data_IF_674477720390
#
_entry.id   IF_674477720390
#
_cell.length_a   1.000
_cell.length_b   1.000
_cell.length_c   1.000
_cell.angle_alpha   90.00
_cell.angle_beta   90.00
_cell.angle_gamma   90.00
#
_symmetry.space_group_name_H-M   'P 1'
#
loop_
_entity.id
_entity.type
_entity.pdbx_description
1 polymer ?
#
# COMPACT_ATOMS: atom_id res chain seq x y z
N UNK A 1 -1.27 -15.65 -1.23
CA UNK A 1 -0.24 -14.74 -2.43
C UNK A 1 -0.34 -14.02 -3.91
N UNK A 2 -1.20 -15.25 -4.22
CA UNK A 2 -0.90 -15.42 -5.92
C UNK A 2 -1.73 -14.60 -6.49
N UNK A 3 -2.72 -13.84 -6.25
CA UNK A 3 -3.50 -12.50 -6.39
C UNK A 3 -2.36 -11.26 -6.69
N UNK A 4 -1.69 -11.12 -5.76
CA UNK A 4 -0.81 -9.58 -5.83
C UNK A 4 0.57 -10.16 -6.23
N UNK A 5 1.38 -11.67 -6.01
CA UNK A 5 2.31 -12.08 -7.25
C UNK A 5 1.69 -12.33 -8.72
N UNK A 6 0.90 -11.96 -9.03
CA UNK A 6 -0.14 -12.29 -10.41
C UNK A 6 0.21 -10.72 -10.44
N UNK A 7 -0.46 -9.69 -10.08
CA UNK A 7 -0.23 -8.30 -10.73
C UNK A 7 1.19 -7.38 -10.65
N UNK A 8 1.99 -8.30 -9.46
CA UNK A 8 3.84 -8.23 -9.79
C UNK A 8 4.06 -8.45 -10.68
N UNK A 9 3.88 -9.59 -11.21
CA UNK A 9 4.36 -10.34 -12.42
C UNK A 9 3.89 -9.47 -14.01
N UNK A 10 2.85 -8.91 -14.01
CA UNK A 10 1.89 -8.26 -14.69
C UNK A 10 2.80 -6.74 -14.80
N UNK A 11 2.86 -6.29 -13.98
CA UNK A 11 3.42 -4.92 -14.14
C UNK A 11 5.03 -5.02 -14.43
N UNK A 12 5.94 -6.14 -13.87
CA UNK A 12 7.12 -6.50 -13.92
C UNK A 12 7.45 -6.77 -16.31
N UNK A 13 6.37 -7.39 -16.61
CA UNK A 13 5.81 -7.89 -18.12
C UNK A 13 5.70 -5.85 -18.42
N UNK A 14 5.28 -5.27 -18.02
CA UNK A 14 4.70 -4.18 -18.81
C UNK A 14 5.27 -2.95 -18.80
N UNK A 15 6.10 -2.91 -17.30
CA UNK A 15 6.89 -1.51 -17.11
C UNK A 15 8.50 -2.18 -16.59
N UNK A 16 9.21 -3.57 -17.30
CA UNK A 16 10.22 -4.05 -16.83
C UNK A 16 10.71 -3.93 -15.85
N UNK A 17 10.18 -4.18 -14.47
CA UNK A 17 9.99 -3.74 -13.00
C UNK A 17 11.03 -5.34 -12.80
N UNK A 18 11.62 -4.85 -12.21
CA UNK A 18 13.12 -6.03 -11.46
C UNK A 18 12.46 -6.17 -10.03
N UNK A 19 12.70 -7.67 -9.59
CA UNK A 19 12.51 -7.78 -8.40
C UNK A 19 13.32 -7.15 -7.24
N UNK A 20 14.52 -6.96 -7.19
CA UNK A 20 15.22 -5.95 -6.56
C UNK A 20 14.16 -4.29 -6.48
N UNK A 21 13.73 -3.82 -6.85
CA UNK A 21 13.13 -2.70 -6.91
C UNK A 21 11.73 -3.13 -6.32
N UNK A 22 11.27 -3.79 -6.15
CA UNK A 22 9.90 -4.90 -5.37
C UNK A 22 10.80 -4.75 -4.28
N UNK A 23 11.73 -5.53 -4.15
CA UNK A 23 12.26 -5.54 -2.47
C UNK A 23 12.64 -4.14 -2.18
N UNK A 24 13.21 -2.99 -2.52
CA UNK A 24 13.63 -1.62 -2.10
C UNK A 24 12.05 -1.21 -1.51
N UNK A 25 10.60 -1.53 -2.40
CA UNK A 25 9.80 -0.99 -1.08
C UNK A 25 9.81 -1.68 0.15
N UNK A 26 10.15 -2.85 0.56
CA UNK A 26 10.29 -3.28 1.81
C UNK A 26 11.42 -2.41 2.50
N UNK A 27 12.48 -2.58 1.64
CA UNK A 27 13.82 -1.56 2.85
C UNK A 27 13.10 -0.56 2.95
N UNK A 28 12.50 1.14 2.45
CA UNK A 28 12.04 1.89 2.93
C UNK A 28 11.15 1.31 4.35
N UNK A 29 9.91 0.72 3.81
CA UNK A 29 9.09 -0.41 4.72
C UNK A 29 9.82 0.13 6.30
N UNK A 30 10.62 -1.25 6.24
CA UNK A 30 11.23 -1.42 7.43
C UNK A 30 12.32 -0.15 7.88
N UNK A 31 12.89 0.62 6.97
CA UNK A 31 13.59 1.47 7.80
C UNK A 31 12.88 2.48 8.15
N UNK A 32 11.60 2.85 7.96
CA UNK A 32 10.75 3.70 8.55
C UNK A 32 10.04 3.10 9.69
N UNK A 33 9.73 1.52 9.72
CA UNK A 33 9.15 0.73 10.89
C UNK A 33 9.89 1.35 12.36
N UNK A 34 11.94 1.18 12.16
CA UNK A 34 12.12 0.90 13.25
C UNK A 34 11.66 2.62 14.12
N UNK A 35 11.37 3.49 13.22
CA UNK A 35 10.93 5.14 14.05
C UNK A 35 9.31 5.19 14.32
N UNK A 36 8.49 4.29 14.01
CA UNK A 36 7.67 4.16 14.64
C UNK A 36 7.40 3.15 15.79
N UNK A 37 7.43 3.48 17.19
CA UNK A 37 6.98 2.64 18.27
C UNK A 37 5.86 1.70 18.33
N UNK A 38 4.96 1.65 17.93
CA UNK A 38 3.55 0.71 17.46
C UNK A 38 3.56 -0.08 16.12
N UNK A 39 4.85 0.19 15.77
CA UNK A 39 5.47 -0.98 14.45
C UNK A 39 5.30 -2.14 14.83
N UNK A 40 4.38 -3.46 14.01
CA UNK A 40 5.05 -4.57 14.75
C UNK A 40 6.31 -5.35 14.21
N UNK A 41 7.34 -5.37 13.15
CA UNK A 41 8.32 -5.25 13.26
C UNK A 41 9.09 -3.88 13.17
N UNK A 42 10.12 -3.98 14.20
CA UNK A 42 11.18 -2.27 14.08
C UNK A 42 12.96 -3.29 14.27
N UNK A 43 12.97 -3.30 12.86
CA UNK A 43 13.64 -3.80 12.39
C UNK A 43 14.18 -3.60 10.92
N UNK A 44 15.34 -2.94 11.03
CA UNK A 44 16.05 -2.68 9.71
C UNK A 44 16.45 -3.51 8.50
N UNK A 45 16.15 -4.31 7.56
CA UNK A 45 16.33 -4.97 6.51
C UNK A 45 17.07 -4.78 5.19
N UNK A 46 18.40 -5.09 5.07
CA UNK A 46 18.42 -4.49 3.56
C UNK A 46 18.19 -5.60 2.56
N UNK A 47 18.90 -4.95 1.70
CA UNK A 47 18.30 -5.82 0.17
C UNK A 47 18.68 -7.20 -0.04
N UNK A 48 19.37 -7.63 0.21
CA UNK A 48 20.38 -8.71 -0.01
C UNK A 48 19.30 -10.08 1.06
N UNK A 49 18.93 -9.12 2.17
CA UNK A 49 18.23 -10.25 3.01
C UNK A 49 16.74 -10.19 3.07
N UNK A 50 16.20 -9.28 2.02
CA UNK A 50 14.67 -9.45 1.86
C UNK A 50 14.90 -10.29 0.34
N UNK A 51 15.75 -10.40 -0.39
CA UNK A 51 15.94 -10.90 -1.55
C UNK A 51 16.32 -12.66 -1.31
N UNK A 52 17.36 -12.54 -0.08
CA UNK A 52 17.63 -14.16 0.07
C UNK A 52 16.73 -14.90 0.68
N UNK A 53 15.45 -14.30 1.86
CA UNK A 53 14.46 -14.79 2.36
C UNK A 53 13.50 -15.39 1.63
N UNK A 54 12.84 -16.55 2.02
CA UNK A 54 11.98 -17.54 2.17
C UNK A 54 10.62 -17.10 0.85
N UNK A 55 10.79 -17.63 -0.44
CA UNK A 55 9.98 -17.21 -1.55
C UNK A 55 8.65 -17.47 -0.57
N UNK A 56 7.62 -16.53 -1.07
CA UNK A 56 5.88 -17.15 -0.45
C UNK A 56 5.09 -17.16 -2.14
N UNK A 57 5.45 -16.21 -2.74
CA UNK A 57 5.13 -16.93 -4.70
C UNK A 57 6.10 -15.86 -5.55
N UNK A 58 6.69 -16.37 -6.20
CA UNK A 58 7.62 -15.54 -7.01
C UNK A 58 7.18 -14.69 -7.42
N UNK A 59 7.22 -12.75 -7.56
CA UNK A 59 8.42 -12.75 -6.80
C UNK A 59 8.39 -12.29 -5.67
N UNK A 60 8.06 -12.42 -4.86
CA UNK A 60 7.42 -11.81 -3.73
C UNK A 60 8.12 -13.20 -2.72
N UNK A 61 9.02 -12.61 -1.60
CA UNK A 61 9.82 -13.00 -0.49
C UNK A 61 8.75 -12.95 1.06
N UNK A 62 9.02 -13.36 1.86
CA UNK A 62 8.25 -13.07 2.83
C UNK A 62 8.37 -11.72 3.84
N UNK A 63 9.73 -11.14 3.52
CA UNK A 63 9.47 -9.72 4.72
C UNK A 63 9.06 -8.95 3.40
N UNK A 64 8.76 -9.09 2.18
CA UNK A 64 7.95 -8.33 1.68
C UNK A 64 6.42 -7.97 1.43
N UNK A 65 6.41 -9.06 2.26
CA UNK A 65 5.17 -9.33 2.48
C UNK A 65 4.43 -8.96 3.89
N UNK A 66 3.45 -7.86 4.20
CA UNK A 66 2.85 -7.47 5.43
C UNK A 66 2.64 -9.11 6.01
N UNK A 67 2.91 -8.44 7.55
CA UNK A 67 2.74 -9.57 8.59
C UNK A 67 1.00 -9.70 9.21
N UNK A 68 0.39 -11.32 9.81
CA UNK A 68 -0.81 -11.22 10.36
C UNK A 68 -0.41 -10.37 11.39
N UNK A 69 -1.39 -9.24 11.91
CA UNK A 69 -1.18 -8.79 13.26
C UNK A 69 -2.45 -7.85 13.80
N UNK A 70 -2.46 -7.96 15.45
CA UNK A 70 -3.45 -7.34 15.98
C UNK A 70 -3.06 -5.87 16.64
N UNK A 71 -4.00 -5.43 16.59
CA UNK A 71 -3.98 -3.93 16.47
C UNK A 71 -5.83 -3.25 16.62
N UNK A 72 -5.60 -1.99 17.23
CA UNK A 72 -7.19 -1.06 16.70
C UNK A 72 -6.13 0.50 16.76
N UNK A 73 -7.29 0.81 15.90
CA UNK A 73 -7.13 2.27 15.57
C UNK A 73 -8.83 3.06 15.39
N UNK A 74 -8.52 4.28 15.79
CA UNK A 74 -10.09 5.16 16.25
C UNK A 74 -9.72 6.74 15.31
N UNK A 75 -10.31 7.29 14.72
CA UNK A 75 -10.49 8.81 14.29
C UNK A 75 -11.79 9.45 15.36
N UNK A 76 -11.70 10.18 15.24
CA UNK A 76 -13.55 11.35 15.60
C UNK A 76 -13.66 12.27 14.70
N UNK A 77 -14.77 12.26 13.62
CA UNK A 77 -14.66 12.85 13.24
C UNK A 77 -16.02 13.68 13.04
N UNK A 78 -15.91 15.06 12.57
CA UNK A 78 -17.11 16.04 13.17
C UNK A 78 -17.14 17.22 11.78
N UNK A 79 -17.94 17.56 11.42
CA UNK A 79 -18.29 18.97 10.55
C UNK A 79 -17.01 20.10 11.24
N UNK A 80 -16.72 21.03 10.26
CA UNK A 80 -15.56 21.67 10.35
C UNK A 80 -16.14 22.83 11.18
N UNK A 81 -17.74 23.37 10.57
CA UNK A 81 -18.26 24.60 11.14
C UNK A 81 -18.29 24.59 12.79
N UNK A 82 -18.81 23.20 13.00
CA UNK A 82 -18.76 22.72 14.86
C UNK A 82 -17.63 22.47 14.94
N UNK A 83 -16.62 22.31 14.62
CA UNK A 83 -15.18 21.96 15.35
C UNK A 83 -14.66 23.25 15.85
N UNK A 84 -14.70 24.18 15.35
CA UNK A 84 -14.19 25.43 15.80
C UNK A 84 -14.52 26.01 17.24
N UNK A 85 -15.16 25.56 17.86
CA UNK A 85 -15.51 25.80 19.07
C UNK A 85 -14.76 24.26 20.15
N UNK A 86 -14.24 23.29 19.76
CA UNK A 86 -13.86 22.10 20.58
C UNK A 86 -12.53 22.22 20.84
N UNK A 87 -11.98 21.80 21.93
CA UNK A 87 -10.81 21.65 22.66
C UNK A 87 -10.14 20.80 21.69
N UNK A 88 -8.83 20.95 21.14
CA UNK A 88 -7.83 20.14 20.02
C UNK A 88 -8.27 20.52 18.82
N UNK A 89 -9.68 22.07 18.49
CA UNK A 89 -9.43 22.05 17.05
C UNK A 89 -8.31 23.12 16.35
N UNK A 90 -6.98 23.46 16.89
CA UNK A 90 -5.95 23.73 16.52
C UNK A 90 -4.89 22.58 16.25
N UNK A 91 -5.43 21.16 16.27
CA UNK A 91 -5.10 20.15 15.98
C UNK A 91 -5.56 19.30 15.01
N UNK A 92 -6.21 19.85 14.26
CA UNK A 92 -7.83 18.85 13.61
C UNK A 92 -7.40 19.06 12.13
N UNK A 93 -7.71 18.01 11.54
CA UNK A 93 -7.05 17.99 10.23
C UNK A 93 -7.98 17.48 9.48
N UNK A 94 -8.83 18.77 8.12
CA UNK A 94 -9.79 18.80 7.24
C UNK A 94 -9.80 17.94 6.66
N UNK A 95 -10.57 16.83 6.28
CA UNK A 95 -11.06 15.96 5.43
C UNK A 95 -11.44 16.53 3.50
N UNK A 96 -10.39 16.79 2.94
CA UNK A 96 -10.99 17.55 1.66
C UNK A 96 -11.72 16.61 1.15
N UNK A 97 -11.56 15.21 0.55
CA UNK A 97 -12.73 14.62 -0.45
C UNK A 97 -12.31 13.43 0.34
N UNK A 98 -13.98 12.35 -0.02
CA UNK A 98 -13.31 10.81 0.27
C UNK A 98 -14.13 10.24 -0.50
N UNK A 99 -13.61 8.96 -1.23
CA UNK A 99 -14.42 8.48 -2.70
C UNK A 99 -14.03 6.73 -1.83
N UNK A 100 -15.16 6.50 -2.50
CA UNK A 100 -15.18 4.47 -2.18
C UNK A 100 -15.12 4.39 -3.73
N UNK A 101 -14.42 3.21 -4.34
CA UNK A 101 -14.99 2.47 -5.08
C UNK A 101 -14.66 0.73 -4.67
N UNK A 102 -15.65 0.37 -5.56
CA UNK A 102 -15.54 -1.41 -4.99
C UNK A 102 -15.37 -2.22 -6.45
N UNK A 103 -14.42 -3.10 -6.32
CA UNK A 103 -13.99 -4.14 -7.79
C UNK A 103 -13.69 -2.61 -9.22
N UNK A 104 -12.55 -3.09 -9.90
CA UNK A 104 -12.23 -2.38 -11.01
C UNK A 104 -12.11 -3.45 -12.03
N UNK A 105 -12.46 -3.62 -12.88
CA UNK A 105 -12.06 -4.43 -14.46
C UNK A 105 -10.70 -4.23 -15.00
N UNK A 106 -9.91 -4.39 -14.01
CA UNK A 106 -8.48 -4.51 -14.10
C UNK A 106 -8.43 -5.43 -15.22
N UNK A 107 -7.96 -5.45 -16.49
CA UNK A 107 -7.90 -6.51 -17.24
C UNK A 107 -6.18 -6.73 -16.61
N UNK A 108 -6.15 -8.34 -16.46
CA UNK A 108 -4.87 -8.80 -15.78
C UNK A 108 -4.36 -7.95 -17.16
N UNK A 109 -2.98 -8.15 -17.28
CA UNK A 109 -2.33 -7.67 -18.93
C UNK A 109 -2.65 -8.68 -19.77
N UNK A 110 -3.54 -8.91 -20.51
CA UNK A 110 -3.94 -9.89 -21.60
C UNK A 110 -3.80 -8.15 -23.00
N UNK A 111 -2.29 -8.09 -23.53
CA UNK A 111 -2.15 -6.96 -24.66
C UNK A 111 -3.41 -6.54 -25.68
N UNK A 112 -4.31 -5.73 -25.07
CA UNK A 112 -5.24 -5.51 -26.09
C UNK A 112 -5.45 -3.72 -25.26
N UNK A 113 -4.97 -2.91 -25.63
CA UNK A 113 -5.16 -1.54 -25.73
C UNK A 113 -6.62 -1.09 -25.94
N UNK A 114 -7.90 -0.89 -25.60
CA UNK A 114 -8.76 -0.51 -25.93
C UNK A 114 -8.43 1.10 -25.13
N UNK A 115 -9.10 2.24 -25.47
CA UNK A 115 -9.25 3.49 -24.88
C UNK A 115 -9.98 3.51 -23.50
N UNK A 116 -9.98 4.18 -22.71
CA UNK A 116 -11.10 4.23 -21.69
C UNK A 116 -11.80 5.11 -21.77
N UNK A 117 -13.34 4.90 -22.82
CA UNK A 117 -14.19 5.87 -22.57
C UNK A 117 -13.97 6.45 -21.10
N UNK A 118 -13.86 6.93 -20.63
CA UNK A 118 -14.92 8.41 -19.38
C UNK A 118 -15.79 8.55 -19.40
N UNK A 119 -16.44 7.87 -18.82
CA UNK A 119 -18.03 8.25 -18.78
C UNK A 119 -18.33 8.28 -17.27
N UNK A 120 -17.81 8.88 -16.20
CA UNK A 120 -18.37 8.78 -15.22
C UNK A 120 -18.91 10.47 -15.41
N UNK A 121 -20.65 10.09 -15.45
CA UNK A 121 -21.42 11.48 -15.87
C UNK A 121 -22.13 11.11 -14.05
N UNK A 122 -21.74 13.11 -13.33
CA UNK A 122 -22.64 12.90 -12.36
C UNK A 122 -23.94 13.22 -12.59
#
# INVERSE_FOLDING_TARGET
MDIYASLARAHMQKFATTREQLAFVAVKNHTHSVHNPRAHYRKVLPPEEILSAREVAWPLTVPMCSPVSDGAAAVVVMRADAASTRAGYDRAVRVLATSLVSGSDRRAARGTHRPLSSTCRL
#
